data_IF_043230990982
#
_entry.id   IF_043230990982
#
_cell.length_a   1.000
_cell.length_b   1.000
_cell.length_c   1.000
_cell.angle_alpha   90.00
_cell.angle_beta   90.00
_cell.angle_gamma   90.00
#
_symmetry.space_group_name_H-M   'P 1'
#
loop_
_entity.id
_entity.type
_entity.pdbx_description
1 polymer ?
#
# COMPACT_ATOMS: atom_id res chain seq x y z
N UNK A 1 8.89 -1.51 -14.90
CA UNK A 1 9.84 -2.96 -14.85
C UNK A 1 10.77 -2.82 -15.55
N UNK A 2 11.31 -1.60 -16.43
CA UNK A 2 12.44 -1.61 -17.91
C UNK A 2 13.53 -0.85 -16.66
N UNK A 3 12.60 0.24 -16.42
CA UNK A 3 13.02 1.42 -15.28
C UNK A 3 13.47 0.89 -13.91
N UNK A 4 13.55 -0.36 -13.48
CA UNK A 4 13.85 -1.05 -11.84
C UNK A 4 13.37 -0.31 -10.87
N UNK A 5 12.18 0.36 -10.96
CA UNK A 5 11.30 0.79 -10.16
C UNK A 5 11.08 0.02 -8.76
N UNK A 6 11.19 -0.83 -9.27
CA UNK A 6 10.86 -2.19 -8.17
C UNK A 6 11.73 -3.19 -7.90
N UNK A 7 12.00 -3.47 -6.64
CA UNK A 7 13.13 -4.06 -5.74
C UNK A 7 11.75 -5.34 -5.41
N UNK A 8 12.00 -6.51 -6.04
CA UNK A 8 10.96 -7.79 -5.86
C UNK A 8 11.61 -9.06 -5.41
N UNK A 9 13.70 -8.66 -5.58
CA UNK A 9 14.32 -9.92 -5.69
C UNK A 9 14.31 -10.66 -4.30
N UNK A 10 14.50 -11.78 -3.57
CA UNK A 10 14.76 -12.24 -2.20
C UNK A 10 15.82 -11.99 -2.42
N UNK A 11 17.11 -11.29 -1.53
CA UNK A 11 18.22 -11.73 -1.27
C UNK A 11 18.34 -11.54 0.17
N UNK A 12 19.64 -12.19 0.47
CA UNK A 12 20.29 -12.45 1.84
C UNK A 12 20.43 -10.86 3.04
N UNK A 13 19.38 -11.07 4.08
CA UNK A 13 19.23 -9.89 4.92
C UNK A 13 18.26 -8.78 4.46
N UNK A 14 17.45 -8.95 3.13
CA UNK A 14 16.63 -8.35 2.76
C UNK A 14 15.42 -8.82 4.05
N UNK A 15 14.89 -7.57 4.72
CA UNK A 15 14.02 -7.75 5.84
C UNK A 15 12.27 -8.05 4.76
N UNK A 16 11.22 -8.72 5.77
CA UNK A 16 10.01 -8.92 5.35
C UNK A 16 8.95 -7.74 5.11
N UNK A 17 7.97 -7.58 4.26
CA UNK A 17 7.12 -6.47 3.66
C UNK A 17 7.29 -5.73 2.31
N UNK A 18 7.15 -4.72 2.47
CA UNK A 18 7.27 -3.63 1.67
C UNK A 18 6.89 -2.10 1.83
N UNK A 19 7.78 -1.41 1.55
CA UNK A 19 7.72 -0.14 1.23
C UNK A 19 8.20 0.76 0.13
N UNK A 20 7.30 2.66 -0.02
CA UNK A 20 8.02 2.99 -1.12
C UNK A 20 8.81 4.07 -0.82
N UNK A 21 10.02 4.34 -1.81
CA UNK A 21 10.41 5.74 -1.20
C UNK A 21 10.49 6.42 -1.95
N UNK A 22 10.26 7.83 -2.16
CA UNK A 22 10.46 8.71 -3.43
C UNK A 22 11.32 9.37 -2.83
N UNK A 23 12.37 9.81 -2.97
CA UNK A 23 13.69 10.78 -2.96
C UNK A 23 12.94 12.27 -3.98
N UNK A 24 13.11 13.46 -3.51
CA UNK A 24 12.47 14.39 -4.61
C UNK A 24 13.64 14.44 -6.12
N UNK A 25 13.17 14.55 -6.73
CA UNK A 25 13.77 15.07 -8.02
C UNK A 25 13.80 13.73 -8.72
N UNK A 26 13.71 12.74 -8.15
CA UNK A 26 13.80 10.89 -8.87
C UNK A 26 12.19 10.44 -8.75
N UNK A 27 12.12 9.12 -9.63
CA UNK A 27 11.20 8.50 -9.57
C UNK A 27 11.01 7.58 -8.07
N UNK A 28 9.78 6.97 -7.74
CA UNK A 28 9.93 6.37 -6.52
C UNK A 28 10.54 4.87 -6.75
N UNK A 29 10.70 4.47 -5.79
CA UNK A 29 11.37 3.07 -5.42
C UNK A 29 10.53 2.52 -4.76
N UNK A 30 9.86 1.21 -4.79
CA UNK A 30 9.26 0.05 -4.31
C UNK A 30 10.27 -1.39 -4.01
N UNK A 31 10.02 -1.35 -2.91
CA UNK A 31 10.86 -2.55 -2.49
C UNK A 31 9.63 -3.47 -1.59
N UNK A 32 9.71 -4.80 -1.86
CA UNK A 32 9.09 -5.30 -1.48
C UNK A 32 9.59 -7.02 -1.73
N UNK A 33 9.60 -7.63 0.01
CA UNK A 33 9.46 -9.01 -0.34
C UNK A 33 8.94 -10.21 -1.18
N UNK A 34 9.05 -10.41 -2.10
CA UNK A 34 8.32 -11.49 -3.28
C UNK A 34 8.21 -12.62 -2.97
N UNK A 35 7.20 -13.25 -2.32
CA UNK A 35 7.14 -14.58 -2.18
C UNK A 35 6.02 -15.10 -3.06
N UNK A 36 5.94 -14.49 -4.55
CA UNK A 36 4.90 -15.38 -5.38
C UNK A 36 3.43 -15.73 -4.15
N UNK A 37 2.82 -14.94 -3.34
CA UNK A 37 1.39 -14.95 -2.48
C UNK A 37 0.63 -13.82 -3.09
N UNK A 38 -0.55 -14.65 -3.55
CA UNK A 38 -1.50 -13.36 -4.70
C UNK A 38 -1.80 -11.99 -3.17
N UNK A 39 -1.92 -12.26 -1.95
CA UNK A 39 -2.13 -11.02 -1.35
C UNK A 39 -0.65 -10.55 -1.39
N UNK A 40 0.16 -10.57 -1.80
CA UNK A 40 1.40 -9.45 -1.82
C UNK A 40 1.34 -8.87 -2.61
N UNK A 41 0.43 -8.98 -4.09
CA UNK A 41 0.07 -8.34 -5.24
C UNK A 41 -0.94 -6.84 -4.58
N UNK A 42 -1.80 -7.36 -3.57
CA UNK A 42 -2.79 -5.71 -2.98
C UNK A 42 -1.36 -4.79 -2.60
N UNK A 43 -0.50 -5.81 -1.28
CA UNK A 43 1.02 -4.80 -0.89
C UNK A 43 1.56 -4.06 -1.65
N UNK A 44 1.98 -4.63 -3.35
CA UNK A 44 2.21 -3.81 -4.41
C UNK A 44 1.28 -3.39 -4.57
N UNK A 45 -0.35 -3.21 -5.15
CA UNK A 45 -0.92 -2.17 -5.29
C UNK A 45 -0.87 -1.08 -4.14
N UNK A 46 -0.31 -1.65 -3.31
CA UNK A 46 -0.72 -0.44 -1.75
C UNK A 46 0.61 0.65 -2.37
N UNK A 47 1.94 0.19 -2.31
CA UNK A 47 2.94 0.55 -2.62
C UNK A 47 3.02 1.39 -3.66
N UNK A 48 2.34 0.84 -4.61
CA UNK A 48 2.22 1.61 -6.24
C UNK A 48 0.99 2.96 -5.64
N UNK A 49 0.46 3.30 -5.10
CA UNK A 49 -0.55 3.69 -4.86
C UNK A 49 0.26 4.86 -4.05
N UNK A 50 1.34 4.89 -3.22
CA UNK A 50 2.26 5.85 -2.70
C UNK A 50 3.05 6.54 -3.73
N UNK A 51 3.56 5.70 -4.49
CA UNK A 51 4.51 5.66 -5.89
C UNK A 51 4.17 6.66 -6.32
N UNK A 52 2.46 6.58 -6.97
CA UNK A 52 1.55 7.43 -7.59
C UNK A 52 1.67 8.52 -7.06
N UNK A 53 1.10 8.83 -5.63
CA UNK A 53 1.11 10.08 -4.87
C UNK A 53 2.14 11.05 -4.77
N UNK A 54 3.31 10.49 -4.43
CA UNK A 54 4.67 11.09 -4.37
C UNK A 54 5.21 11.40 -5.55
N UNK A 55 5.12 10.82 -6.82
CA UNK A 55 5.40 11.64 -8.22
C UNK A 55 4.44 13.02 -8.82
N UNK A 56 3.46 12.82 -7.96
CA UNK A 56 2.07 13.83 -8.27
C UNK A 56 2.37 15.02 -7.54
N UNK A 57 2.72 14.61 -6.31
CA UNK A 57 2.77 15.36 -5.03
C UNK A 57 4.40 16.37 -5.31
N UNK A 58 5.52 15.73 -5.78
CA UNK A 58 6.55 16.37 -6.96
C UNK A 58 6.98 17.14 -7.40
N UNK A 59 5.68 16.68 -8.42
CA UNK A 59 5.35 17.48 -9.93
C UNK A 59 4.80 19.15 -9.62
N UNK A 60 3.81 18.99 -8.05
CA UNK A 60 3.05 19.93 -7.77
C UNK A 60 3.23 21.15 -7.01
N UNK A 61 4.35 20.30 -6.03
CA UNK A 61 4.65 20.94 -4.47
C UNK A 61 6.12 21.60 -4.79
N UNK A 62 6.85 22.16 -4.54
CA UNK A 62 8.08 22.91 -3.56
C UNK A 62 8.40 21.82 -2.83
N UNK A 63 10.14 21.03 -2.61
CA UNK A 63 10.07 20.54 -2.07
C UNK A 63 10.09 20.20 -0.03
N UNK A 64 9.68 21.87 0.40
CA UNK A 64 8.92 21.89 2.06
C UNK A 64 8.21 21.32 1.70
N UNK A 65 6.69 21.20 0.74
CA UNK A 65 5.64 20.73 0.99
C UNK A 65 5.53 19.85 0.68
N UNK A 66 6.17 19.14 -0.81
CA UNK A 66 5.77 18.01 -1.57
C UNK A 66 5.42 16.51 -0.60
N UNK A 67 6.08 16.26 1.09
CA UNK A 67 5.84 15.69 1.78
C UNK A 67 3.90 15.47 2.29
N UNK A 68 3.61 14.05 1.84
CA UNK A 68 2.10 14.29 2.60
C UNK A 68 1.81 14.51 4.25
N UNK A 69 0.65 14.61 4.38
CA UNK A 69 0.63 14.56 6.37
C UNK A 69 0.59 13.20 6.53
N UNK A 70 1.19 12.60 7.46
CA UNK A 70 0.93 11.33 7.97
C UNK A 70 -0.79 11.43 8.34
N UNK A 71 -1.94 11.81 8.46
CA UNK A 71 -3.08 11.33 8.25
C UNK A 71 -3.49 11.22 7.02
N UNK A 72 -3.14 11.14 5.94
CA UNK A 72 -3.33 11.39 4.10
C UNK A 72 -2.86 10.65 3.66
N UNK A 73 -1.53 10.30 4.06
CA UNK A 73 -0.63 9.51 3.22
C UNK A 73 -0.97 8.25 2.77
N UNK A 74 -1.72 7.30 3.93
CA UNK A 74 -2.43 5.98 3.41
C UNK A 74 -3.66 5.66 2.71
N UNK A 75 -4.21 7.33 2.52
CA UNK A 75 -5.30 7.84 1.94
C UNK A 75 -5.24 6.84 0.04
N UNK A 76 -4.18 7.32 -0.60
CA UNK A 76 -3.77 6.39 -2.27
C UNK A 76 -3.56 5.58 -2.22
N UNK A 77 -2.83 4.99 -1.22
CA UNK A 77 -2.38 3.68 -1.05
C UNK A 77 -3.52 2.59 -0.83
N UNK A 78 -4.50 3.22 -0.19
CA UNK A 78 -5.69 2.41 0.43
C UNK A 78 -6.57 2.07 -0.77
N UNK A 79 -6.97 3.42 -1.21
CA UNK A 79 -7.62 3.26 -3.08
C UNK A 79 -6.62 2.54 -3.95
N UNK A 80 -5.73 2.62 -3.63
CA UNK A 80 -5.30 1.44 -5.31
C UNK A 80 -5.14 -0.04 -4.52
N UNK A 81 -5.51 -0.47 -3.50
CA UNK A 81 -5.96 -1.86 -3.20
C UNK A 81 -6.95 -2.00 -3.28
N UNK A 82 -8.29 -0.79 -2.78
CA UNK A 82 -9.93 -0.99 -3.51
C UNK A 82 -9.70 -1.04 -4.93
N UNK A 83 -9.07 -0.54 -5.96
CA UNK A 83 -9.12 -0.33 -7.18
C UNK A 83 -8.78 -1.71 -7.88
N UNK A 84 -7.80 -2.38 -7.16
CA UNK A 84 -7.46 -3.39 -7.55
C UNK A 84 -8.40 -4.70 -7.56
N UNK A 85 -9.04 -4.56 -6.38
CA UNK A 85 -10.00 -5.66 -5.42
C UNK A 85 -10.94 -5.54 -6.29
N UNK A 86 -11.50 -4.18 -7.00
CA UNK A 86 -12.68 -4.03 -7.82
C UNK A 86 -12.70 -4.91 -9.17
N UNK A 87 -11.41 -4.82 -9.61
CA UNK A 87 -10.60 -4.71 -11.11
C UNK A 87 -10.99 -6.68 -10.92
N UNK A 88 -10.24 -6.91 -9.84
CA UNK A 88 -10.18 -8.85 -9.59
C UNK A 88 -11.23 -9.21 -9.46
N UNK A 89 -12.48 -8.43 -8.84
CA UNK A 89 -13.83 -8.75 -9.07
C UNK A 89 -14.46 -8.98 -10.17
N UNK A 90 -14.36 -8.25 -10.32
CA UNK A 90 -15.37 -7.68 -11.68
C UNK A 90 -15.06 -8.64 -12.93
N UNK A 91 -13.36 -9.02 -13.20
CA UNK A 91 -12.84 -9.90 -14.44
C UNK A 91 -13.02 -11.30 -14.00
N UNK A 92 -13.17 -11.71 -13.01
CA UNK A 92 -13.04 -13.39 -13.00
C UNK A 92 -14.73 -13.82 -12.69
N UNK A 93 -15.10 -14.75 -13.41
CA UNK A 93 -15.97 -15.24 -13.12
C UNK A 93 -16.12 -16.49 -12.23
N UNK A 94 -15.02 -16.60 -11.47
CA UNK A 94 -14.91 -17.80 -10.48
C UNK A 94 -15.70 -17.15 -9.01
N UNK A 95 -16.70 -17.40 -8.48
CA UNK A 95 -17.15 -17.50 -7.47
C UNK A 95 -16.18 -17.62 -6.24
N UNK A 96 -15.14 -18.59 -6.49
CA UNK A 96 -13.98 -18.88 -5.18
C UNK A 96 -13.71 -17.88 -4.71
N UNK A 97 -13.05 -17.10 -6.20
CA UNK A 97 -12.04 -16.33 -6.09
C UNK A 97 -12.58 -14.88 -5.85
N UNK A 98 -14.05 -14.18 -5.93
CA UNK A 98 -14.80 -13.16 -5.97
C UNK A 98 -14.64 -13.13 -4.24
N UNK A 99 -15.09 -14.05 -3.65
CA UNK A 99 -15.01 -14.12 -2.44
C UNK A 99 -13.99 -14.09 -1.77
N UNK A 100 -12.57 -15.05 -2.15
CA UNK A 100 -11.38 -14.89 -1.63
C UNK A 100 -11.02 -13.00 -2.04
N UNK A 101 -11.09 -12.39 -2.91
CA UNK A 101 -11.29 -11.36 -3.07
C UNK A 101 -11.94 -10.44 -2.36
N UNK A 102 -13.13 -10.46 -1.59
CA UNK A 102 -13.89 -9.45 -0.32
C UNK A 102 -13.15 -9.87 0.66
N UNK A 103 -13.01 -11.43 0.84
CA UNK A 103 -12.12 -11.67 2.36
C UNK A 103 -11.06 -10.76 2.61
N UNK A 104 -9.91 -10.87 1.46
CA UNK A 104 -9.31 -9.93 1.47
C UNK A 104 -9.21 -8.79 1.74
N UNK A 105 -9.64 -8.05 0.93
CA UNK A 105 -10.74 -6.30 1.73
C UNK A 105 -11.06 -6.22 2.71
N UNK A 106 -11.81 -6.95 3.24
CA UNK A 106 -12.37 -6.87 4.89
C UNK A 106 -11.43 -7.20 5.98
N UNK A 107 -10.27 -8.56 5.70
CA UNK A 107 -9.33 -8.75 6.36
C UNK A 107 -8.43 -7.66 6.89
N UNK A 108 -7.67 -7.13 5.70
CA UNK A 108 -6.64 -6.89 5.25
C UNK A 108 -7.36 -4.94 5.43
N UNK A 109 -7.66 -4.49 4.78
CA UNK A 109 -7.91 -2.93 4.40
C UNK A 109 -9.09 -2.96 5.51
N UNK A 110 -10.25 -3.66 5.21
CA UNK A 110 -11.46 -2.66 6.63
C UNK A 110 -10.86 -2.89 8.01
N UNK A 111 -10.24 -4.25 8.12
CA UNK A 111 -10.32 -4.90 9.29
C UNK A 111 -9.25 -4.17 9.98
N UNK A 112 -8.21 -3.59 9.80
CA UNK A 112 -7.33 -3.36 9.79
C UNK A 112 -6.91 -1.69 9.94
N UNK A 113 -7.73 -1.25 9.35
CA UNK A 113 -7.54 0.17 8.98
C UNK A 113 -8.92 0.66 10.18
N UNK A 114 -10.19 0.01 10.11
CA UNK A 114 -11.31 0.41 11.01
C UNK A 114 -11.37 0.09 12.40
N UNK A 115 -10.73 -1.20 12.67
CA UNK A 115 -10.64 -1.84 13.53
C UNK A 115 -9.77 -2.24 14.53
N UNK A 116 -8.31 -2.34 13.68
CA UNK A 116 -7.31 -2.55 14.74
C UNK A 116 -6.11 -0.95 15.09
N UNK A 117 -6.29 -0.17 13.92
CA UNK A 117 -6.35 1.34 14.49
C UNK A 117 -6.61 1.87 15.30
N UNK A 118 -7.88 1.92 15.55
CA UNK A 118 -9.04 1.94 16.22
C UNK A 118 -8.62 2.00 17.90
N UNK A 119 -8.45 0.67 17.48
CA UNK A 119 -8.53 0.25 19.17
C UNK A 119 -6.75 0.20 19.52
N UNK A 120 -5.63 0.36 18.64
CA UNK A 120 -4.35 1.28 18.94
C UNK A 120 -4.71 2.39 19.62
N UNK A 121 -5.60 3.44 19.13
CA UNK A 121 -5.43 4.81 19.49
C UNK A 121 -6.40 5.16 20.68
N UNK A 122 -7.15 3.98 20.63
CA UNK A 122 -7.80 4.15 22.01
C UNK A 122 -7.11 3.64 23.36
N UNK A 123 -6.25 2.61 23.19
CA UNK A 123 -4.84 1.98 23.84
C UNK A 123 -4.84 2.96 24.54
N UNK A 124 -3.76 3.83 23.18
CA UNK A 124 -2.59 5.30 23.88
C UNK A 124 -3.67 6.03 24.14
N UNK A 125 -4.47 6.66 24.15
CA UNK A 125 -5.57 7.16 24.66
C UNK A 125 -5.61 6.92 26.19
N UNK A 126 -5.84 6.08 26.20
CA UNK A 126 -5.52 5.20 28.25
C UNK A 126 -4.31 5.30 28.83
N UNK A 127 -3.59 5.08 27.70
CA UNK A 127 -2.12 4.69 28.48
C UNK A 127 -1.84 6.70 28.71
N UNK A 128 -1.80 7.50 27.65
CA UNK A 128 -0.99 8.94 28.16
C UNK A 128 -2.21 9.87 28.93
N UNK A 129 -2.96 9.07 29.38
CA UNK A 129 -4.46 10.12 29.89
C UNK A 129 -4.41 9.24 32.04
#
# INVERSE_FOLDING_TARGET
YDQRWIDFAQNKGKDTGAFCASPYFTHSYVFISWTGKMAEAFVLAHELGHAGHFTLAQKHQPYLESEASMYFVEAPSTMNEMLMANYLFNTSDNPRFKRWVIGSILSRTYYHNMVTHLLEAAYQREVYH
#
